data_IF_887498689837
#
_entry.id   IF_887498689837
#
_cell.length_a   1.000
_cell.length_b   1.000
_cell.length_c   1.000
_cell.angle_alpha   90.00
_cell.angle_beta   90.00
_cell.angle_gamma   90.00
#
_symmetry.space_group_name_H-M   'P 1'
#
loop_
_entity.id
_entity.type
_entity.pdbx_description
1 polymer ?
#
# COMPACT_ATOMS: atom_id res chain seq x y z
N UNK A 1 31.89 17.03 19.73
CA UNK A 1 30.54 17.18 18.81
C UNK A 1 29.99 16.99 17.57
N UNK A 2 30.65 15.49 17.14
CA UNK A 2 30.46 14.83 15.55
C UNK A 2 29.32 14.10 16.09
N UNK A 3 28.34 14.00 17.46
CA UNK A 3 27.45 12.91 17.04
C UNK A 3 25.94 13.00 16.34
N UNK A 4 25.73 14.65 15.87
CA UNK A 4 24.47 15.31 15.21
C UNK A 4 24.81 15.26 13.31
N UNK A 5 25.98 14.88 12.96
CA UNK A 5 26.09 14.31 11.30
C UNK A 5 25.36 13.17 10.91
N UNK A 6 26.34 12.19 11.61
CA UNK A 6 25.82 10.98 11.46
C UNK A 6 24.51 10.32 11.99
N UNK A 7 23.89 11.11 12.95
CA UNK A 7 22.66 10.68 13.29
C UNK A 7 21.31 11.12 12.27
N UNK A 8 22.07 12.73 11.40
CA UNK A 8 21.15 13.26 10.14
C UNK A 8 21.16 12.21 9.26
N UNK A 9 21.95 12.22 8.82
CA UNK A 9 22.52 11.26 7.38
C UNK A 9 21.74 9.27 7.49
N UNK A 10 21.68 9.36 8.68
CA UNK A 10 20.99 8.23 9.08
C UNK A 10 20.03 7.84 9.13
N UNK A 11 19.07 9.00 9.07
CA UNK A 11 17.49 9.39 9.44
C UNK A 11 17.27 9.80 8.06
N UNK A 12 18.32 10.29 7.58
CA UNK A 12 17.80 10.50 5.91
C UNK A 12 17.84 9.75 4.88
N UNK A 13 18.97 8.72 5.12
CA UNK A 13 19.24 7.41 4.34
C UNK A 13 17.60 6.16 4.46
N UNK A 14 17.15 6.28 6.24
CA UNK A 14 16.29 5.32 6.06
C UNK A 14 14.93 6.21 6.20
N UNK A 15 14.88 7.70 6.08
CA UNK A 15 13.52 8.29 4.99
C UNK A 15 13.59 7.92 3.28
N UNK A 16 14.80 8.11 2.76
CA UNK A 16 14.89 7.89 1.21
C UNK A 16 14.23 6.25 1.38
N UNK A 17 15.20 5.34 2.32
CA UNK A 17 14.51 3.78 2.10
C UNK A 17 13.03 3.91 2.36
N UNK A 18 12.30 4.16 3.38
CA UNK A 18 10.64 4.21 3.55
C UNK A 18 10.21 4.72 2.40
N UNK A 19 10.60 5.58 2.19
CA UNK A 19 9.38 6.18 0.40
C UNK A 19 9.97 5.34 -0.53
N UNK A 20 11.20 4.33 -0.59
CA UNK A 20 10.89 3.60 -1.87
C UNK A 20 10.24 2.52 -1.90
N UNK A 21 10.14 1.96 -0.16
CA UNK A 21 9.11 0.84 0.22
C UNK A 21 7.73 1.23 -0.08
N UNK A 22 7.13 2.34 0.09
CA UNK A 22 6.27 3.15 0.13
C UNK A 22 5.98 2.63 -1.73
N UNK A 23 6.87 3.36 -2.33
CA UNK A 23 6.55 3.14 -3.63
C UNK A 23 6.41 1.77 -4.37
N UNK A 24 7.42 1.00 -3.85
CA UNK A 24 7.16 -0.11 -4.44
C UNK A 24 5.84 -0.98 -3.66
N UNK A 25 5.09 -0.78 -2.52
CA UNK A 25 4.27 -1.20 -1.94
C UNK A 25 2.86 -0.98 -2.79
N UNK A 26 2.92 0.66 -3.27
CA UNK A 26 1.85 1.42 -4.38
C UNK A 26 1.67 0.51 -5.57
N UNK A 27 3.30 0.09 -6.08
CA UNK A 27 3.48 -0.33 -7.42
C UNK A 27 2.27 -1.73 -7.05
N UNK A 28 2.80 -2.35 -6.14
CA UNK A 28 1.85 -3.99 -6.17
C UNK A 28 0.75 -3.93 -5.91
N UNK A 29 0.10 -2.75 -5.21
CA UNK A 29 -1.47 -2.54 -5.03
C UNK A 29 -2.07 -2.16 -6.25
N UNK A 30 -1.15 -1.58 -7.31
CA UNK A 30 -1.58 -1.09 -8.67
C UNK A 30 -1.49 -2.35 -9.35
N UNK A 31 -0.41 -3.13 -9.60
CA UNK A 31 -0.31 -4.22 -10.38
C UNK A 31 -1.86 -5.08 -9.86
N UNK A 32 -2.17 -5.61 -8.08
CA UNK A 32 -2.89 -6.45 -8.20
C UNK A 32 -4.89 -5.76 -8.34
N UNK A 33 -4.52 -4.27 -8.50
CA UNK A 33 -5.69 -3.62 -8.93
C UNK A 33 -6.09 -4.34 -10.70
N UNK A 34 -4.98 -4.13 -11.33
CA UNK A 34 -4.97 -4.28 -12.65
C UNK A 34 -5.67 -5.93 -13.18
N UNK A 35 -4.84 -6.43 -12.41
CA UNK A 35 -4.83 -8.08 -12.13
C UNK A 35 -6.20 -8.57 -11.65
N UNK A 36 -6.40 -8.14 -10.74
CA UNK A 36 -8.23 -8.30 -10.69
C UNK A 36 -9.40 -8.12 -11.41
N UNK A 37 -8.87 -6.76 -12.11
CA UNK A 37 -9.74 -6.02 -13.09
C UNK A 37 -9.99 -7.29 -14.04
N UNK A 38 -8.74 -7.43 -14.71
CA UNK A 38 -8.77 -8.50 -15.87
C UNK A 38 -9.22 -9.68 -15.73
N UNK A 39 -9.70 -10.47 -13.83
CA UNK A 39 -9.96 -11.18 -14.15
C UNK A 39 -11.29 -11.62 -13.90
N UNK A 40 -12.10 -10.03 -13.42
CA UNK A 40 -13.54 -9.52 -13.37
C UNK A 40 -14.06 -9.23 -14.66
N UNK A 41 -13.08 -8.99 -15.43
CA UNK A 41 -13.25 -8.65 -17.41
C UNK A 41 -13.28 -10.24 -17.56
N UNK A 42 -12.60 -11.59 -17.49
CA UNK A 42 -12.21 -12.95 -17.87
C UNK A 42 -13.79 -13.35 -17.28
N UNK A 43 -14.23 -13.40 -16.36
CA UNK A 43 -15.40 -13.92 -15.56
C UNK A 43 -16.72 -13.78 -16.34
N UNK A 44 -17.00 -12.16 -16.36
CA UNK A 44 -17.94 -11.75 -17.55
C UNK A 44 -17.73 -12.48 -18.72
N UNK A 45 -16.71 -12.06 -19.42
CA UNK A 45 -16.73 -12.65 -21.06
C UNK A 45 -16.60 -14.18 -20.82
N UNK A 46 -16.06 -14.98 -20.11
CA UNK A 46 -16.05 -16.44 -20.68
C UNK A 46 -17.17 -17.35 -19.88
N UNK A 47 -17.81 -16.51 -18.48
CA UNK A 47 -18.42 -17.90 -17.13
C UNK A 47 -19.59 -17.40 -17.50
N UNK A 48 -20.68 -17.98 -18.58
CA UNK A 48 -21.81 -17.76 -18.83
C UNK A 48 -22.91 -18.67 -17.63
N UNK A 49 -22.20 -20.09 -17.31
CA UNK A 49 -23.31 -20.65 -16.98
C UNK A 49 -22.21 -21.22 -15.33
N UNK A 50 -22.69 -21.49 -14.43
CA UNK A 50 -22.26 -21.58 -13.29
C UNK A 50 -23.20 -22.55 -12.68
N UNK A 51 -22.57 -23.49 -12.16
CA UNK A 51 -23.88 -24.89 -11.57
C UNK A 51 -23.85 -24.82 -10.56
N UNK A 52 -23.66 -23.86 -9.30
CA UNK A 52 -24.26 -22.88 -7.85
C UNK A 52 -24.43 -21.60 -8.40
N UNK A 53 -25.42 -20.75 -8.83
CA UNK A 53 -25.55 -19.65 -9.05
C UNK A 53 -24.96 -18.50 -7.19
N UNK A 54 -25.56 -18.93 -6.88
CA UNK A 54 -25.68 -18.53 -4.99
C UNK A 54 -23.78 -18.54 -4.44
N UNK A 55 -22.88 -19.29 -4.62
CA UNK A 55 -21.63 -19.56 -4.92
C UNK A 55 -21.19 -18.31 -5.72
N UNK A 56 -21.24 -18.13 -7.05
CA UNK A 56 -21.48 -17.57 -7.80
C UNK A 56 -21.03 -16.50 -7.89
N UNK A 57 -22.06 -16.01 -7.19
CA UNK A 57 -22.02 -14.48 -6.82
C UNK A 57 -21.35 -14.10 -5.73
N UNK A 58 -21.18 -14.73 -4.55
CA UNK A 58 -20.47 -14.66 -3.52
C UNK A 58 -18.87 -14.91 -3.94
N UNK A 59 -18.65 -15.46 -4.79
CA UNK A 59 -17.26 -15.37 -5.04
C UNK A 59 -16.89 -14.41 -5.85
N UNK A 60 -18.06 -13.83 -6.43
CA UNK A 60 -18.11 -12.55 -7.44
C UNK A 60 -17.98 -11.52 -6.16
N UNK A 61 -18.18 -11.15 -6.00
CA UNK A 61 -19.08 -10.02 -4.75
C UNK A 61 -17.60 -10.02 -3.49
N UNK A 62 -16.91 -11.12 -3.43
CA UNK A 62 -15.72 -11.06 -2.68
C UNK A 62 -14.54 -10.46 -3.48
N UNK A 63 -14.79 -11.11 -4.64
CA UNK A 63 -13.86 -10.19 -5.78
C UNK A 63 -13.87 -9.10 -5.73
N UNK A 64 -15.26 -8.48 -6.15
CA UNK A 64 -15.10 -7.23 -5.93
C UNK A 64 -15.17 -6.01 -4.73
N UNK A 65 -15.36 -6.82 -3.42
CA UNK A 65 -14.75 -6.22 -2.11
C UNK A 65 -13.45 -5.99 -2.19
N UNK A 66 -12.48 -7.19 -2.41
CA UNK A 66 -11.28 -7.31 -2.65
C UNK A 66 -10.95 -5.84 -3.27
N UNK A 67 -11.25 -6.15 -4.45
CA UNK A 67 -10.52 -4.57 -5.70
C UNK A 67 -11.14 -3.08 -4.66
N UNK A 68 -12.22 -2.96 -3.85
CA UNK A 68 -12.44 -1.96 -3.27
C UNK A 68 -11.75 -1.67 -2.62
N UNK A 69 -11.12 -3.02 -1.40
CA UNK A 69 -9.95 -2.57 -0.52
C UNK A 69 -9.09 -2.15 -1.00
N UNK A 70 -8.30 -2.87 -2.24
CA UNK A 70 -6.77 -2.37 -3.08
C UNK A 70 -6.91 -1.03 -3.54
N UNK A 71 -8.35 -0.31 -3.80
CA UNK A 71 -8.38 0.95 -4.60
C UNK A 71 -8.50 2.00 -2.85
N UNK A 72 -9.21 1.62 -1.99
CA UNK A 72 -8.99 1.81 -0.91
C UNK A 72 -7.52 2.21 0.12
N UNK A 73 -6.84 1.09 -0.04
CA UNK A 73 -5.43 1.35 0.57
C UNK A 73 -4.47 2.29 -1.09
N UNK A 74 -4.67 2.52 -2.09
CA UNK A 74 -4.27 3.07 -2.99
C UNK A 74 -4.43 4.44 -2.85
N UNK A 75 -5.44 4.44 -2.29
CA UNK A 75 -6.41 6.05 -2.02
C UNK A 75 -5.59 6.72 -0.60
N UNK A 76 -5.36 5.42 0.48
CA UNK A 76 -4.87 6.06 2.23
C UNK A 76 -3.64 6.78 1.98
N UNK A 77 -3.57 8.16 2.93
CA UNK A 77 -3.51 9.25 2.84
C UNK A 77 -1.94 9.03 2.04
N UNK A 78 -1.43 10.61 1.10
CA UNK A 78 -0.34 10.51 0.83
C UNK A 78 0.73 10.45 2.21
N UNK A 79 2.05 10.14 2.02
CA UNK A 79 3.26 9.79 2.52
C UNK A 79 3.26 11.48 2.69
N UNK A 80 3.89 12.02 3.77
CA UNK A 80 4.40 13.72 3.89
C UNK A 80 5.77 13.70 3.74
N UNK A 81 5.67 14.01 2.52
CA UNK A 81 7.28 14.52 1.63
C UNK A 81 7.95 15.56 3.22
N UNK A 82 8.41 15.25 3.36
CA UNK A 82 9.42 16.73 3.94
C UNK A 82 10.78 17.03 3.42
N UNK A 83 11.13 18.41 2.35
CA UNK A 83 12.28 18.47 2.09
C UNK A 83 13.16 18.73 2.76
N UNK A 84 14.12 17.69 2.60
CA UNK A 84 15.61 18.25 3.67
C UNK A 84 16.33 19.08 2.96
N UNK A 85 16.53 20.15 3.43
CA UNK A 85 16.96 21.02 2.19
C UNK A 85 18.62 21.37 2.79
N UNK A 86 19.70 20.90 1.89
CA UNK A 86 20.76 20.56 2.08
C UNK A 86 21.58 21.87 2.35
N UNK A 87 20.84 22.93 2.55
CA UNK A 87 21.74 24.15 2.69
C UNK A 87 21.26 24.76 4.20
N UNK A 88 20.41 24.24 4.96
CA UNK A 88 20.54 24.70 6.29
C UNK A 88 21.63 24.15 6.90
N UNK A 89 22.54 23.06 6.56
CA UNK A 89 23.30 22.69 7.80
C UNK A 89 24.67 23.74 8.26
N UNK A 90 24.63 24.38 7.30
CA UNK A 90 26.15 25.48 7.59
C UNK A 90 25.74 26.05 8.66
N UNK A 91 24.06 26.76 9.14
CA UNK A 91 23.94 28.09 10.01
C UNK A 91 23.66 27.88 11.02
N UNK A 92 23.08 26.87 11.27
CA UNK A 92 22.13 27.24 13.07
C UNK A 92 22.39 25.36 13.78
N UNK A 93 22.71 25.12 15.05
CA UNK A 93 22.46 24.25 15.97
C UNK A 93 21.37 23.76 16.18
N UNK A 94 20.35 25.25 15.95
CA UNK A 94 18.72 25.38 16.44
C UNK A 94 18.14 24.77 15.27
N UNK A 95 18.35 25.11 13.93
CA UNK A 95 17.67 24.79 12.59
C UNK A 95 17.81 23.53 12.49
N UNK A 96 19.40 22.47 12.71
CA UNK A 96 19.30 21.34 12.84
C UNK A 96 18.37 20.35 13.67
N UNK A 97 18.16 20.78 14.96
CA UNK A 97 17.59 20.08 15.49
C UNK A 97 16.02 20.35 15.22
N UNK A 98 15.77 21.40 14.68
CA UNK A 98 13.97 20.89 14.49
C UNK A 98 13.74 20.54 13.23
N UNK A 99 14.74 20.30 12.09
CA UNK A 99 14.81 19.19 10.85
C UNK A 99 14.71 18.08 11.64
N UNK A 100 15.26 17.40 12.23
CA UNK A 100 15.56 16.13 12.73
C UNK A 100 13.94 15.93 13.53
N UNK A 101 13.33 16.73 14.43
CA UNK A 101 12.22 16.36 14.76
C UNK A 101 11.09 16.05 13.55
N UNK A 102 11.24 17.24 12.65
CA UNK A 102 10.69 17.09 11.71
C UNK A 102 10.25 15.74 10.86
N UNK A 103 11.68 15.36 10.72
CA UNK A 103 12.04 14.37 9.85
C UNK A 103 11.43 12.88 10.63
N UNK A 104 11.57 13.16 12.06
CA UNK A 104 11.14 11.97 12.85
C UNK A 104 9.27 12.26 13.09
N UNK A 105 8.73 13.25 12.96
CA UNK A 105 7.18 13.08 13.45
C UNK A 105 7.21 13.06 11.76
N UNK A 106 7.32 13.34 10.43
CA UNK A 106 7.31 12.01 9.37
C UNK A 106 7.22 10.88 9.34
N UNK A 107 8.75 10.50 10.05
CA UNK A 107 8.74 8.76 9.69
C UNK A 107 7.50 8.68 10.37
N UNK A 108 7.24 8.68 11.76
CA UNK A 108 6.17 7.95 12.72
C UNK A 108 4.75 7.80 12.00
N UNK A 109 4.60 9.37 11.47
CA UNK A 109 3.08 9.06 10.48
C UNK A 109 3.13 8.19 9.08
N UNK A 110 4.71 8.46 8.42
CA UNK A 110 4.50 7.45 7.35
C UNK A 110 4.32 6.12 7.50
N UNK A 111 4.99 5.88 9.11
CA UNK A 111 5.07 4.60 9.48
C UNK A 111 3.80 3.81 9.54
N UNK A 112 2.76 4.43 10.07
CA UNK A 112 1.34 4.34 10.72
C UNK A 112 0.36 4.09 9.32
N UNK A 113 0.91 5.01 8.51
CA UNK A 113 0.57 4.67 7.17
C UNK A 113 0.87 3.82 6.06
N UNK A 114 1.99 3.14 6.48
CA UNK A 114 2.51 2.20 5.29
C UNK A 114 1.90 0.88 6.26
N UNK A 115 2.10 0.63 7.29
CA UNK A 115 1.26 -0.31 8.25
C UNK A 115 -0.19 -0.38 7.81
N UNK A 116 -1.03 0.72 8.05
CA UNK A 116 -2.48 0.71 7.31
C UNK A 116 -2.45 0.20 5.90
N UNK A 117 -1.93 1.02 4.95
CA UNK A 117 -1.79 0.37 3.83
C UNK A 117 -1.50 -1.02 3.54
N UNK A 118 -0.43 -1.68 4.32
CA UNK A 118 -0.24 -3.03 3.95
C UNK A 118 -1.27 -3.98 4.44
N UNK A 119 -1.98 -3.50 5.91
CA UNK A 119 -3.01 -4.37 6.59
C UNK A 119 -4.01 -4.52 5.22
N UNK A 120 -4.22 -3.17 4.88
CA UNK A 120 -5.71 -3.09 3.90
C UNK A 120 -5.50 -4.35 2.76
N UNK A 121 -4.03 -4.44 2.41
CA UNK A 121 -3.73 -4.58 1.24
C UNK A 121 -3.37 -6.14 1.67
N UNK A 122 -3.00 -6.47 2.52
CA UNK A 122 -2.91 -8.18 3.17
C UNK A 122 -4.43 -8.83 2.68
N UNK A 123 -4.96 -7.97 3.72
CA UNK A 123 -6.62 -8.56 3.35
C UNK A 123 -7.39 -8.53 2.44
N UNK A 124 -7.46 -7.84 1.59
CA UNK A 124 -7.56 -7.80 -0.27
C UNK A 124 -7.42 -9.11 -0.63
N UNK A 125 -6.34 -9.15 -0.31
CA UNK A 125 -5.41 -10.59 -1.28
C UNK A 125 -6.18 -11.88 -0.78
N UNK A 126 -6.53 -11.81 0.89
CA UNK A 126 -6.61 -12.87 1.10
C UNK A 126 -8.64 -12.87 0.77
N UNK A 127 -9.36 -11.76 1.05
CA UNK A 127 -10.52 -11.99 -0.23
C UNK A 127 -10.41 -12.13 -1.43
N UNK A 128 -9.64 -11.79 -2.30
CA UNK A 128 -9.43 -12.48 -3.45
C UNK A 128 -8.90 -14.13 -3.26
N UNK A 129 -8.59 -14.36 -2.80
CA UNK A 129 -8.19 -15.89 -3.00
C UNK A 129 -9.17 -16.61 -2.49
N UNK A 130 -10.05 -16.27 -1.51
CA UNK A 130 -11.64 -17.10 -0.56
C UNK A 130 -12.30 -16.63 -2.18
N UNK A 131 -12.50 -15.56 -2.89
CA UNK A 131 -13.65 -15.15 -3.65
C UNK A 131 -13.20 -16.00 -5.12
N UNK A 132 -11.91 -16.37 -5.62
CA UNK A 132 -11.43 -17.07 -6.83
C UNK A 132 -11.96 -18.40 -6.28
N UNK A 133 -11.38 -18.83 -5.52
CA UNK A 133 -11.54 -20.34 -4.81
C UNK A 133 -13.40 -20.78 -4.60
N UNK A 134 -13.78 -20.07 -4.25
CA UNK A 134 -15.49 -19.95 -4.43
C UNK A 134 -16.24 -19.77 -5.75
N UNK A 135 -15.81 -19.08 -6.73
CA UNK A 135 -15.82 -18.97 -7.82
C UNK A 135 -15.41 -20.12 -8.83
N UNK A 136 -14.48 -20.80 -8.76
CA UNK A 136 -13.79 -22.09 -9.58
C UNK A 136 -14.50 -23.35 -8.77
N UNK A 137 -15.56 -22.95 -7.53
CA UNK A 137 -15.99 -24.56 -7.49
C UNK A 137 -17.56 -24.08 -7.61
N UNK A 138 -17.76 -22.81 -7.79
CA UNK A 138 -19.32 -22.94 -8.33
C UNK A 138 -19.41 -23.39 -9.35
N UNK A 139 -18.19 -23.22 -10.48
CA UNK A 139 -18.67 -23.57 -12.08
C UNK A 139 -18.23 -25.29 -12.26
N UNK A 140 -17.58 -26.24 -11.29
CA UNK A 140 -16.63 -26.79 -11.48
C UNK A 140 -18.24 -28.06 -10.88
N UNK A 141 -18.65 -27.77 -9.08
CA UNK A 141 -19.37 -28.65 -8.26
C UNK A 141 -20.86 -28.03 -8.34
#
# INVERSE_FOLDING_TARGET
MAMNKENLDYLKVQHARYLSHIDALDQKIAQAIAANTLVVSFIFDKVYVARSPPLFFAGLTLILVSLGLCVAAYKTKKVKDVPVPETYLEKDAQIRLDVIESLRIALTHNTSVQEEKSKQFDISLIVLFVGLTSLVVSVYV
#
